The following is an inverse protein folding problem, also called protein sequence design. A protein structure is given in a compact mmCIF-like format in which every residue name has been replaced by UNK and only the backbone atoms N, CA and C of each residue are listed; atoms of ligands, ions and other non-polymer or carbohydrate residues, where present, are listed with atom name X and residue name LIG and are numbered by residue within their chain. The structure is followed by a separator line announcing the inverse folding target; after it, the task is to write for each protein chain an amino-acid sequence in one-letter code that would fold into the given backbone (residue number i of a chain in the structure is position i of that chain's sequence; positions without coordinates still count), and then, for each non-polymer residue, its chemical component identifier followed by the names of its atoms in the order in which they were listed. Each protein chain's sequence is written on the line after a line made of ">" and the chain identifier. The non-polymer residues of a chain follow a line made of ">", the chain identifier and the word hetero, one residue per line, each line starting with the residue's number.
data_IF_493341752705
#
_entry.id   IF_493341752705
#
_cell.length_a   1.000
_cell.length_b   1.000
_cell.length_c   1.000
_cell.angle_alpha   90.00
_cell.angle_beta   90.00
_cell.angle_gamma   90.00
#
_symmetry.space_group_name_H-M   'P 1'
#
loop_
_entity.id
_entity.type
_entity.pdbx_description
1 polymer ?
#
# COMPACT_ATOMS: atom_id res chain seq x y z
N UNK A 1 -121.69 59.07 69.75
CA UNK A 1 -122.26 58.34 69.22
C UNK A 1 -121.88 57.33 67.86
N UNK A 2 -122.49 56.32 68.01
CA UNK A 2 -121.64 55.53 67.52
C UNK A 2 -122.49 54.52 66.31
N UNK A 3 -121.78 54.73 64.71
CA UNK A 3 -122.83 54.45 63.61
C UNK A 3 -122.43 53.34 63.41
N UNK A 4 -123.98 52.52 63.47
CA UNK A 4 -123.39 51.16 62.89
C UNK A 4 -123.72 50.47 61.37
N UNK A 5 -122.90 50.53 60.38
CA UNK A 5 -123.17 50.00 59.32
C UNK A 5 -123.98 49.12 58.66
N UNK A 6 -123.87 47.83 58.89
CA UNK A 6 -124.58 46.56 58.54
C UNK A 6 -124.59 45.40 59.80
N UNK A 7 -125.11 44.86 59.83
CA UNK A 7 -125.37 43.12 60.78
C UNK A 7 -124.66 42.54 60.08
N UNK A 8 -124.05 41.55 60.40
CA UNK A 8 -123.48 40.18 59.58
C UNK A 8 -123.04 38.83 60.56
N UNK A 9 -124.07 37.99 60.62
CA UNK A 9 -124.16 37.07 61.61
C UNK A 9 -124.60 37.05 63.02
N UNK A 10 -125.16 37.75 63.56
CA UNK A 10 -125.76 38.35 64.46
C UNK A 10 -124.83 38.90 65.15
N UNK A 11 -123.76 39.69 64.57
CA UNK A 11 -122.96 40.75 65.47
C UNK A 11 -122.80 42.16 64.63
N UNK A 12 -123.23 43.30 65.12
CA UNK A 12 -123.15 44.51 64.98
C UNK A 12 -121.86 44.96 64.05
N UNK A 13 -121.58 45.39 63.08
CA UNK A 13 -120.65 45.66 62.55
C UNK A 13 -120.72 47.24 62.17
N UNK A 14 -119.67 47.95 63.18
CA UNK A 14 -119.40 49.08 62.86
C UNK A 14 -118.50 49.48 62.12
N UNK A 15 -118.22 50.81 61.48
CA UNK A 15 -117.52 51.51 60.75
C UNK A 15 -116.11 51.41 60.60
N UNK A 16 -116.09 50.93 61.96
CA UNK A 16 -114.53 50.52 62.86
C UNK A 16 -114.00 49.14 62.18
N UNK A 17 -115.64 48.48 63.05
CA UNK A 17 -114.73 46.63 62.26
C UNK A 17 -114.27 46.08 60.74
N UNK A 18 -115.22 46.90 59.74
CA UNK A 18 -114.58 46.61 58.50
C UNK A 18 -113.80 47.45 58.12
N UNK A 19 -113.30 48.37 58.37
CA UNK A 19 -111.43 49.05 57.93
C UNK A 19 -110.76 48.20 58.98
N UNK A 20 -110.82 47.75 60.17
CA UNK A 20 -109.92 46.66 60.58
C UNK A 20 -109.80 45.15 59.66
N UNK A 21 -110.94 44.97 59.16
CA UNK A 21 -110.49 43.67 58.42
C UNK A 21 -110.13 43.99 57.13
N UNK A 22 -110.36 45.07 56.46
CA UNK A 22 -109.29 45.18 55.18
C UNK A 22 -107.84 45.44 55.48
N UNK A 23 -107.60 46.77 56.60
CA UNK A 23 -105.89 46.78 57.40
C UNK A 23 -105.67 45.64 57.48
N UNK A 24 -106.09 44.33 57.56
CA UNK A 24 -105.63 43.15 58.23
C UNK A 24 -105.24 42.06 57.50
N UNK A 25 -106.44 42.30 56.05
CA UNK A 25 -106.08 41.45 54.67
C UNK A 25 -104.88 41.98 54.05
N UNK A 26 -105.00 43.87 53.95
CA UNK A 26 -103.54 44.35 53.55
C UNK A 26 -102.27 44.04 54.40
N UNK A 27 -102.56 44.01 55.56
CA UNK A 27 -101.45 43.20 56.37
C UNK A 27 -100.55 41.89 56.23
N UNK A 28 -101.55 40.96 56.09
CA UNK A 28 -101.22 39.73 55.36
C UNK A 28 -100.95 39.62 54.17
N UNK A 29 -101.07 40.56 53.13
CA UNK A 29 -101.20 40.75 51.59
C UNK A 29 -99.49 40.73 51.58
N UNK A 30 -99.27 41.93 52.28
CA UNK A 30 -97.77 42.78 52.56
C UNK A 30 -96.61 41.96 53.48
N UNK A 31 -97.11 40.97 54.03
CA UNK A 31 -96.36 40.20 54.84
C UNK A 31 -96.02 38.68 54.02
N UNK A 32 -96.96 38.51 53.13
CA UNK A 32 -96.85 37.49 52.24
C UNK A 32 -96.13 38.04 51.15
N UNK A 33 -95.94 38.96 50.97
CA UNK A 33 -95.62 39.60 49.60
C UNK A 33 -93.91 39.97 50.06
N UNK A 34 -93.59 40.07 51.17
CA UNK A 34 -92.40 40.57 52.27
C UNK A 34 -91.57 39.22 52.75
N UNK A 35 -92.05 38.36 52.51
CA UNK A 35 -92.19 36.63 52.84
C UNK A 35 -91.59 36.21 51.45
N UNK A 36 -92.34 36.32 49.95
CA UNK A 36 -91.65 35.79 48.96
C UNK A 36 -90.55 36.92 48.32
N UNK A 37 -90.73 37.59 48.90
CA UNK A 37 -89.66 39.16 48.28
C UNK A 37 -87.77 38.32 49.75
N UNK A 38 -88.12 37.89 50.48
CA UNK A 38 -87.06 37.46 50.94
C UNK A 38 -86.78 36.26 50.78
N UNK A 39 -87.62 34.95 50.53
CA UNK A 39 -87.27 33.63 49.66
C UNK A 39 -86.68 33.83 48.78
N UNK A 40 -87.20 35.03 47.80
CA UNK A 40 -86.79 35.42 46.29
C UNK A 40 -85.53 35.98 46.50
N UNK A 41 -85.15 36.61 47.44
CA UNK A 41 -83.81 37.08 47.44
C UNK A 41 -82.73 36.36 48.21
N UNK A 42 -83.09 35.30 49.11
CA UNK A 42 -82.14 34.19 49.36
C UNK A 42 -81.76 33.43 47.83
N UNK A 43 -82.73 32.87 47.44
CA UNK A 43 -82.39 31.92 46.30
C UNK A 43 -81.43 32.81 45.33
N UNK A 44 -81.79 34.07 44.88
CA UNK A 44 -80.88 34.70 44.30
C UNK A 44 -79.67 34.67 44.85
N UNK A 45 -79.20 35.26 46.50
CA UNK A 45 -77.84 35.25 46.97
C UNK A 45 -77.40 33.75 47.13
N UNK A 46 -77.90 32.55 47.23
CA UNK A 46 -77.45 31.74 46.69
C UNK A 46 -76.91 31.10 45.47
N UNK A 47 -77.83 31.41 44.58
CA UNK A 47 -77.02 31.24 43.06
C UNK A 47 -76.05 31.94 42.71
N UNK A 48 -75.78 33.21 43.44
CA UNK A 48 -74.73 34.26 43.33
C UNK A 48 -73.42 33.52 43.91
N UNK A 49 -73.89 32.83 44.93
CA UNK A 49 -72.41 31.98 45.93
C UNK A 49 -72.02 31.09 45.04
N UNK A 50 -73.32 30.32 44.39
CA UNK A 50 -72.68 29.05 43.44
C UNK A 50 -71.91 29.57 42.36
N UNK A 51 -72.47 30.56 41.27
CA UNK A 51 -72.00 31.47 40.70
C UNK A 51 -70.10 31.96 40.80
N UNK A 52 -69.83 32.40 42.20
CA UNK A 52 -68.49 32.70 42.70
C UNK A 52 -67.72 32.17 42.84
N UNK A 53 -68.11 30.75 43.32
CA UNK A 53 -67.56 29.95 43.90
C UNK A 53 -67.44 28.91 42.50
N UNK A 54 -67.90 28.99 41.17
CA UNK A 54 -67.42 28.18 39.96
C UNK A 54 -66.39 29.33 39.33
N UNK A 55 -66.94 30.54 39.58
CA UNK A 55 -65.48 31.57 38.56
C UNK A 55 -64.29 31.46 39.36
N UNK A 56 -63.84 31.32 40.64
CA UNK A 56 -63.04 31.22 41.14
C UNK A 56 -62.03 30.21 40.86
N UNK A 57 -63.16 28.65 41.28
CA UNK A 57 -62.80 27.50 40.24
C UNK A 57 -61.99 27.69 38.79
N UNK A 58 -63.11 28.08 38.12
CA UNK A 58 -62.21 28.34 36.93
C UNK A 58 -61.11 29.18 36.65
N UNK A 59 -60.89 30.17 37.76
CA UNK A 59 -59.40 31.08 37.64
C UNK A 59 -58.16 29.74 38.18
N UNK A 60 -58.84 29.33 39.17
CA UNK A 60 -57.48 28.44 39.66
C UNK A 60 -57.40 27.30 38.75
N UNK A 61 -58.36 26.93 37.46
CA UNK A 61 -57.75 26.02 36.76
C UNK A 61 -57.23 26.61 35.54
N UNK A 62 -57.30 27.75 35.10
CA UNK A 62 -56.59 28.84 34.14
C UNK A 62 -55.30 28.81 34.88
N UNK A 63 -55.32 29.15 35.94
CA UNK A 63 -53.59 29.55 36.76
C UNK A 63 -52.84 28.55 36.46
N UNK A 64 -53.71 27.08 36.89
CA UNK A 64 -52.66 25.77 37.16
C UNK A 64 -51.79 25.52 35.30
N UNK A 65 -53.13 26.05 34.56
CA UNK A 65 -52.65 25.39 33.01
C UNK A 65 -52.01 26.32 32.63
N UNK A 66 -51.78 27.62 33.11
CA UNK A 66 -51.21 28.90 32.71
C UNK A 66 -49.48 28.41 33.30
N UNK A 67 -49.91 28.07 34.40
CA UNK A 67 -48.16 27.25 35.50
C UNK A 67 -47.54 26.21 34.80
N UNK A 68 -48.57 25.52 34.16
CA UNK A 68 -48.14 23.92 33.37
C UNK A 68 -47.69 24.28 31.69
N UNK A 69 -48.08 25.01 31.25
CA UNK A 69 -47.40 26.12 30.26
C UNK A 69 -46.15 26.43 30.13
N UNK A 70 -46.17 27.43 31.23
CA UNK A 70 -44.59 27.85 31.35
C UNK A 70 -43.75 26.98 31.61
N UNK A 71 -43.93 26.00 32.59
CA UNK A 71 -43.15 24.91 33.05
C UNK A 71 -42.45 24.35 32.02
N UNK A 72 -43.90 23.77 30.95
CA UNK A 72 -43.34 22.85 29.55
C UNK A 72 -42.72 24.13 28.60
N UNK A 73 -43.19 25.39 28.34
CA UNK A 73 -42.43 25.73 27.39
C UNK A 73 -40.99 26.38 27.72
N UNK A 74 -40.44 26.19 29.36
CA UNK A 74 -39.06 26.61 30.06
C UNK A 74 -38.22 24.98 29.21
N UNK A 75 -39.32 24.10 30.00
CA UNK A 75 -38.37 22.51 29.85
C UNK A 75 -38.02 22.52 27.60
N UNK A 76 -39.00 22.89 27.21
CA UNK A 76 -38.86 22.73 25.86
C UNK A 76 -37.53 23.74 25.12
N UNK A 77 -37.47 24.89 25.60
CA UNK A 77 -36.23 25.74 25.47
C UNK A 77 -35.12 25.38 25.88
N UNK A 78 -35.01 24.32 27.23
CA UNK A 78 -33.84 24.13 27.85
C UNK A 78 -33.50 22.72 27.20
N UNK A 79 -34.35 22.13 26.69
CA UNK A 79 -34.67 20.93 25.82
C UNK A 79 -33.28 21.33 24.45
N UNK A 80 -33.94 22.06 23.28
CA UNK A 80 -33.39 23.21 22.68
C UNK A 80 -31.97 23.29 22.41
N UNK A 81 -31.47 24.00 23.94
CA UNK A 81 -30.57 25.05 24.30
C UNK A 81 -29.26 23.18 24.45
N UNK A 82 -29.80 21.89 24.89
CA UNK A 82 -29.01 21.28 25.18
C UNK A 82 -28.53 20.62 23.67
N UNK A 83 -29.35 20.42 22.96
CA UNK A 83 -29.23 20.11 21.31
C UNK A 83 -28.78 20.90 20.88
N UNK A 84 -28.77 21.64 20.64
CA UNK A 84 -27.82 23.09 20.36
C UNK A 84 -26.64 23.06 20.80
N UNK A 85 -26.48 23.05 21.99
CA UNK A 85 -24.93 22.76 22.91
C UNK A 85 -24.17 21.42 22.24
N UNK A 86 -25.01 20.41 22.02
CA UNK A 86 -24.50 19.12 21.59
C UNK A 86 -24.29 18.87 20.07
N UNK A 87 -25.28 19.86 19.27
CA UNK A 87 -24.64 19.51 17.53
C UNK A 87 -23.36 20.88 17.60
N UNK A 88 -23.19 21.47 18.70
CA UNK A 88 -21.67 22.51 18.37
C UNK A 88 -20.85 21.39 18.97
N UNK A 89 -21.05 20.77 19.58
CA UNK A 89 -20.01 19.98 20.64
C UNK A 89 -19.38 18.75 19.11
N UNK A 90 -20.47 18.23 18.67
CA UNK A 90 -20.53 17.11 17.22
C UNK A 90 -19.37 18.21 16.54
N UNK A 91 -20.01 18.85 15.98
CA UNK A 91 -19.61 19.74 14.84
C UNK A 91 -17.88 20.11 15.14
N UNK A 92 -17.35 20.53 15.91
CA UNK A 92 -16.36 20.75 16.42
C UNK A 92 -15.54 18.85 16.56
N UNK A 93 -15.81 18.19 17.58
CA UNK A 93 -15.21 16.79 17.32
C UNK A 93 -14.59 16.14 15.88
N UNK A 94 -16.10 16.50 15.36
CA UNK A 94 -15.97 15.97 13.32
C UNK A 94 -14.59 16.92 12.60
N UNK A 95 -15.14 18.48 13.03
CA UNK A 95 -13.76 18.70 12.48
C UNK A 95 -12.41 18.72 13.02
N UNK A 96 -12.53 18.65 14.27
CA UNK A 96 -10.99 17.91 14.67
C UNK A 96 -10.39 16.79 14.50
N UNK A 97 -11.34 15.95 14.13
CA UNK A 97 -11.00 14.85 13.72
C UNK A 97 -10.82 14.45 12.47
N UNK A 98 -11.42 15.19 11.57
CA UNK A 98 -11.17 15.67 10.06
C UNK A 98 -9.59 16.07 9.51
N UNK A 99 -9.61 17.45 10.36
CA UNK A 99 -7.87 18.22 10.46
C UNK A 99 -6.93 17.65 11.05
N UNK A 100 -7.26 16.19 12.12
CA UNK A 100 -5.88 15.55 12.27
C UNK A 100 -6.00 13.93 11.30
N UNK A 101 -7.20 13.52 11.12
CA UNK A 101 -6.66 12.74 9.47
C UNK A 101 -6.40 13.34 8.50
N UNK A 102 -6.71 14.41 7.92
CA UNK A 102 -5.68 15.43 6.87
C UNK A 102 -4.59 15.19 7.20
N UNK A 103 -4.02 15.80 8.38
CA UNK A 103 -2.68 15.80 8.95
C UNK A 103 -1.87 14.78 8.37
N UNK A 104 -2.54 13.49 9.24
CA UNK A 104 -1.62 12.29 8.87
C UNK A 104 -1.96 12.04 7.73
N UNK A 105 -2.58 11.68 6.87
CA UNK A 105 -2.62 11.43 5.45
C UNK A 105 -1.59 12.16 4.38
N UNK A 106 -1.37 13.16 4.84
CA UNK A 106 -0.77 14.47 4.08
C UNK A 106 0.40 14.06 4.74
N UNK A 107 1.07 13.75 5.83
CA UNK A 107 2.28 13.02 6.24
C UNK A 107 2.92 11.46 5.71
N UNK A 108 1.51 11.13 5.83
CA UNK A 108 1.91 9.56 5.22
C UNK A 108 2.17 9.37 3.60
N UNK A 109 1.50 10.65 2.90
CA UNK A 109 1.76 10.62 1.57
C UNK A 109 3.23 10.84 1.33
N UNK A 110 3.27 12.55 2.15
CA UNK A 110 5.00 12.66 1.93
C UNK A 110 6.00 11.35 1.86
N UNK A 111 5.37 10.41 3.40
CA UNK A 111 6.75 9.98 3.64
C UNK A 111 7.08 8.53 2.71
N UNK A 112 5.40 8.28 2.11
CA UNK A 112 5.43 7.27 0.82
C UNK A 112 6.18 7.65 -0.29
N UNK A 113 5.61 8.95 -0.80
CA UNK A 113 6.71 9.63 -1.84
C UNK A 113 8.30 9.61 -2.06
N UNK A 114 8.49 9.50 -0.60
CA UNK A 114 9.70 9.96 -0.32
C UNK A 114 10.24 8.72 -0.72
N UNK A 115 9.80 7.20 0.08
CA UNK A 115 10.35 6.11 0.45
C UNK A 115 9.89 5.34 -1.54
N UNK A 116 9.18 6.11 -2.03
CA UNK A 116 9.04 5.89 -3.42
C UNK A 116 10.38 6.29 -4.43
N UNK A 117 10.14 7.38 -3.79
CA UNK A 117 11.83 8.07 -4.77
C UNK A 117 12.65 7.20 -4.51
N UNK A 118 13.12 7.37 -3.22
CA UNK A 118 14.20 6.65 -2.98
C UNK A 118 14.66 5.06 -3.68
N UNK A 119 13.42 4.07 -3.61
CA UNK A 119 13.62 2.97 -4.53
C UNK A 119 13.81 3.31 -5.88
N UNK A 120 13.18 4.54 -6.44
CA UNK A 120 13.56 4.22 -7.86
C UNK A 120 14.58 4.85 -8.19
N UNK A 121 15.57 5.68 -7.41
CA UNK A 121 16.85 6.15 -7.47
C UNK A 121 17.66 4.78 -7.57
N UNK A 122 17.50 4.03 -6.33
CA UNK A 122 18.12 2.22 -6.20
C UNK A 122 17.90 1.50 -7.55
N UNK A 123 17.08 1.98 -8.15
CA UNK A 123 16.39 0.90 -8.89
C UNK A 123 17.28 1.73 -10.49
N UNK A 124 17.22 3.16 -10.15
CA UNK A 124 17.67 3.54 -11.68
C UNK A 124 19.89 2.69 -11.61
N UNK A 125 20.12 3.28 -10.28
CA UNK A 125 21.61 3.06 -10.09
C UNK A 125 22.13 1.03 -9.85
N UNK A 126 20.64 0.36 -9.85
CA UNK A 126 20.81 -0.95 -10.16
C UNK A 126 20.97 -1.26 -11.96
N UNK A 127 20.08 -0.69 -12.78
CA UNK A 127 20.04 -0.50 -14.16
C UNK A 127 21.09 0.07 -14.73
N UNK A 128 21.84 0.77 -14.15
CA UNK A 128 23.04 1.35 -14.35
C UNK A 128 24.06 0.40 -14.22
N UNK A 129 24.23 -0.39 -13.13
CA UNK A 129 25.11 -1.64 -13.13
C UNK A 129 24.81 -2.52 -14.11
N UNK A 130 23.73 -2.77 -14.31
CA UNK A 130 22.72 -4.11 -14.96
C UNK A 130 23.83 -3.73 -16.38
N UNK A 131 23.37 -2.68 -16.97
CA UNK A 131 24.47 -2.07 -18.40
C UNK A 131 25.92 -2.22 -18.66
N UNK A 132 26.33 -1.88 -17.11
CA UNK A 132 27.58 -2.26 -17.40
C UNK A 132 28.57 -3.66 -17.54
N UNK A 133 27.19 -4.22 -16.68
CA UNK A 133 27.81 -5.97 -17.00
C UNK A 133 27.27 -6.34 -18.37
N UNK A 134 26.27 -5.78 -18.92
CA UNK A 134 26.22 -6.55 -20.14
C UNK A 134 27.28 -6.11 -21.36
N UNK A 135 27.76 -4.65 -21.53
CA UNK A 135 28.77 -4.87 -22.32
C UNK A 135 30.17 -5.15 -21.24
N UNK A 136 30.53 -5.60 -20.52
CA UNK A 136 31.27 -6.55 -20.01
C UNK A 136 31.65 -7.88 -20.47
N UNK A 137 30.17 -8.44 -20.71
CA UNK A 137 29.83 -9.92 -20.89
C UNK A 137 29.83 -9.87 -22.44
N UNK A 138 29.45 -8.96 -22.83
CA UNK A 138 29.90 -8.45 -25.20
C UNK A 138 31.31 -8.52 -25.11
N UNK A 139 32.18 -7.53 -24.40
CA UNK A 139 33.47 -7.64 -24.65
C UNK A 139 34.14 -9.10 -24.24
N UNK A 140 33.80 -9.28 -23.27
CA UNK A 140 34.35 -11.01 -23.35
C UNK A 140 33.73 -11.88 -24.16
N UNK A 141 32.50 -11.55 -24.63
CA UNK A 141 31.97 -12.69 -25.62
C UNK A 141 33.26 -12.27 -27.13
N UNK A 142 33.17 -11.55 -27.27
CA UNK A 142 34.05 -11.29 -28.73
C UNK A 142 35.69 -11.72 -28.52
N UNK A 143 36.07 -11.55 -27.56
CA UNK A 143 37.30 -11.97 -26.85
C UNK A 143 37.65 -13.90 -27.31
N UNK A 144 36.65 -14.10 -26.57
CA UNK A 144 36.33 -15.56 -26.43
C UNK A 144 36.16 -15.97 -27.88
N UNK A 145 35.50 -15.39 -28.71
CA UNK A 145 35.21 -15.82 -30.47
C UNK A 145 36.71 -15.79 -31.45
N UNK A 146 36.78 -14.54 -31.12
CA UNK A 146 38.32 -14.03 -31.44
C UNK A 146 39.19 -14.95 -31.79
N UNK A 147 39.65 -15.66 -30.16
CA UNK A 147 40.95 -16.48 -30.37
C UNK A 147 40.10 -17.92 -30.58
N UNK A 148 38.85 -18.58 -30.80
CA UNK A 148 38.27 -19.34 -31.33
C UNK A 148 38.59 -19.64 -32.80
N UNK A 149 38.30 -18.14 -33.02
CA UNK A 149 39.09 -18.37 -34.94
C UNK A 149 40.54 -17.83 -34.80
N UNK A 150 40.95 -17.72 -34.63
CA UNK A 150 42.79 -18.01 -33.95
C UNK A 150 43.09 -19.56 -34.51
N UNK A 151 42.14 -19.89 -33.22
CA UNK A 151 42.40 -21.77 -33.53
C UNK A 151 41.43 -22.31 -33.92
N UNK A 152 40.91 -21.88 -34.72
CA UNK A 152 40.36 -23.08 -35.63
C UNK A 152 41.33 -22.66 -36.97
N UNK A 153 41.71 -21.98 -37.13
CA UNK A 153 42.61 -22.18 -38.69
C UNK A 153 44.02 -23.03 -38.14
N UNK A 154 44.12 -23.95 -39.07
CA UNK A 154 45.53 -24.84 -39.12
C UNK A 154 46.66 -24.77 -39.10
N UNK A 155 46.91 -22.86 -40.18
CA UNK A 155 48.07 -22.31 -40.20
C UNK A 155 48.49 -21.44 -38.92
N UNK A 156 47.30 -20.46 -38.61
CA UNK A 156 47.40 -20.11 -37.40
C UNK A 156 47.97 -20.80 -36.06
N UNK A 157 47.30 -21.93 -36.07
CA UNK A 157 47.25 -23.08 -34.61
C UNK A 157 48.81 -23.06 -34.92
N UNK A 158 49.49 -23.81 -36.45
CA UNK A 158 50.90 -24.11 -36.30
C UNK A 158 52.00 -23.14 -35.79
N UNK A 159 51.13 -21.47 -36.18
CA UNK A 159 52.36 -20.63 -36.11
C UNK A 159 52.32 -20.45 -34.58
N UNK A 160 51.07 -19.96 -33.76
CA UNK A 160 51.32 -20.01 -32.44
C UNK A 160 51.97 -21.19 -31.71
N UNK A 161 52.25 -22.10 -32.08
CA UNK A 161 52.77 -23.43 -31.42
C UNK A 161 54.40 -23.31 -31.60
N UNK A 162 54.64 -22.72 -32.58
CA UNK A 162 55.98 -22.71 -33.01
C UNK A 162 56.27 -20.76 -32.46
N UNK A 163 55.67 -20.03 -32.19
CA UNK A 163 55.88 -19.07 -31.25
C UNK A 163 55.98 -19.45 -29.86
N UNK A 164 55.36 -20.29 -29.55
CA UNK A 164 55.25 -21.17 -28.36
C UNK A 164 56.89 -21.37 -28.03
N UNK A 165 57.07 -22.63 -28.53
CA UNK A 165 58.40 -23.15 -28.51
C UNK A 165 59.38 -22.67 -28.68
N UNK A 166 59.37 -21.64 -29.40
CA UNK A 166 60.75 -20.41 -29.79
C UNK A 166 60.83 -19.67 -28.19
N UNK A 167 59.48 -19.23 -27.47
CA UNK A 167 59.64 -18.25 -26.61
C UNK A 167 60.15 -19.38 -25.10
N UNK A 168 59.51 -20.49 -25.33
CA UNK A 168 59.93 -21.77 -24.44
C UNK A 168 61.61 -21.90 -24.35
N UNK A 169 62.42 -21.99 -25.58
CA UNK A 169 63.29 -22.11 -26.10
C UNK A 169 64.65 -20.94 -25.71
N UNK A 170 64.00 -19.85 -25.60
CA UNK A 170 64.94 -18.12 -25.70
C UNK A 170 64.91 -18.29 -24.08
N UNK A 171 63.81 -18.78 -23.08
CA UNK A 171 63.48 -18.99 -21.72
C UNK A 171 64.72 -19.76 -21.03
N UNK A 172 64.48 -20.87 -21.40
CA UNK A 172 65.32 -22.31 -21.18
C UNK A 172 66.47 -21.74 -21.49
N UNK A 173 67.04 -21.42 -22.22
CA UNK A 173 68.57 -21.86 -22.78
C UNK A 173 69.41 -20.59 -23.38
N UNK A 174 70.61 -20.57 -22.75
CA UNK A 174 71.47 -19.34 -22.79
C UNK A 174 71.83 -18.81 -24.37
N UNK A 175 71.53 -17.84 -24.57
CA UNK A 175 72.01 -16.82 -25.54
C UNK A 175 73.05 -17.50 -26.32
N UNK A 176 72.77 -17.68 -27.74
CA UNK A 176 73.74 -18.25 -28.58
C UNK A 176 73.76 -19.92 -28.65
N UNK A 177 73.36 -20.86 -27.50
CA UNK A 177 73.22 -22.25 -27.49
C UNK A 177 72.24 -22.63 -28.52
N UNK A 178 71.58 -21.75 -29.49
CA UNK A 178 70.47 -22.45 -30.13
C UNK A 178 70.26 -21.14 -31.46
N UNK A 179 69.68 -21.42 -32.52
CA UNK A 179 69.47 -20.81 -33.70
C UNK A 179 68.00 -21.31 -33.82
N UNK A 180 66.74 -20.20 -34.09
CA UNK A 180 65.64 -20.25 -35.58
C UNK A 180 66.37 -19.77 -36.71
N UNK A 181 66.05 -21.08 -37.30
CA UNK A 181 65.78 -20.88 -38.62
C UNK A 181 67.59 -20.99 -39.24
N UNK A 182 67.92 -21.76 -38.25
CA UNK A 182 69.21 -22.65 -39.39
C UNK A 182 68.64 -23.56 -39.91
N UNK A 183 69.90 -23.24 -41.38
CA UNK A 183 69.44 -23.82 -42.60
C UNK A 183 70.19 -25.24 -42.88
N UNK A 184 70.02 -26.45 -43.12
CA UNK A 184 71.05 -27.92 -43.34
C UNK A 184 71.74 -27.77 -44.34
N UNK A 185 72.84 -28.58 -44.89
CA UNK A 185 73.31 -28.87 -46.36
C UNK A 185 72.52 -29.22 -47.40
N UNK A 186 71.37 -29.61 -46.74
CA UNK A 186 70.36 -30.16 -47.63
C UNK A 186 69.16 -28.94 -48.51
N UNK A 187 69.82 -27.71 -47.68
CA UNK A 187 68.46 -26.94 -47.67
C UNK A 187 67.38 -26.80 -47.16
N UNK A 188 66.80 -27.76 -46.19
CA UNK A 188 65.92 -28.02 -45.04
C UNK A 188 66.54 -27.12 -43.92
N UNK A 189 65.21 -26.49 -43.10
CA UNK A 189 65.27 -25.68 -41.96
C UNK A 189 63.91 -26.18 -41.04
N UNK A 190 64.65 -26.65 -40.12
CA UNK A 190 63.93 -26.91 -38.85
C UNK A 190 63.05 -25.76 -37.95
N UNK A 191 62.31 -25.95 -37.05
CA UNK A 191 61.89 -24.49 -35.88
C UNK A 191 62.99 -23.86 -35.39
N UNK A 192 63.81 -24.85 -34.95
CA UNK A 192 65.08 -24.85 -33.78
C UNK A 192 66.40 -25.50 -34.12
N UNK A 193 67.47 -25.21 -33.96
CA UNK A 193 68.43 -26.33 -33.94
C UNK A 193 69.07 -25.81 -32.80
N UNK A 194 69.65 -27.11 -31.51
CA UNK A 194 70.34 -26.61 -30.23
C UNK A 194 71.76 -27.20 -30.58
N UNK A 195 72.60 -26.15 -30.15
CA UNK A 195 73.95 -26.40 -30.26
C UNK A 195 74.20 -27.37 -28.28
N UNK A 196 74.47 -28.09 -28.60
CA UNK A 196 74.96 -28.79 -26.97
C UNK A 196 77.06 -28.60 -26.79
N UNK A 197 77.12 -28.30 -25.56
CA UNK A 197 78.76 -28.43 -25.41
C UNK A 197 79.37 -29.50 -25.49
N UNK A 198 80.34 -29.69 -26.53
CA UNK A 198 80.78 -30.58 -26.65
C UNK A 198 80.54 -31.95 -28.12
N UNK A 199 79.74 -31.30 -28.73
CA UNK A 199 79.26 -32.24 -30.10
C UNK A 199 79.15 -30.95 -30.59
N UNK A 200 80.05 -31.35 -31.96
CA UNK A 200 79.47 -30.39 -33.41
C UNK A 200 78.38 -30.07 -33.92
N UNK A 201 77.52 -31.40 -34.04
CA UNK A 201 76.15 -31.69 -34.41
C UNK A 201 74.98 -30.58 -33.37
N UNK A 202 74.12 -29.57 -34.17
CA UNK A 202 72.95 -29.28 -33.52
C UNK A 202 72.09 -30.80 -33.80
N UNK A 203 71.02 -30.35 -32.10
CA UNK A 203 69.75 -31.36 -31.83
C UNK A 203 68.94 -30.34 -32.63
N UNK A 204 67.60 -30.93 -32.99
CA UNK A 204 67.28 -30.37 -34.09
C UNK A 204 65.42 -30.60 -33.93
N UNK A 205 64.55 -29.87 -33.72
CA UNK A 205 63.43 -29.55 -32.50
C UNK A 205 62.66 -29.21 -33.96
N UNK A 206 61.55 -30.25 -34.12
CA UNK A 206 60.58 -29.67 -35.26
C UNK A 206 59.21 -29.87 -34.40
N UNK A 207 58.93 -28.93 -34.10
CA UNK A 207 57.42 -28.69 -33.09
C UNK A 207 55.72 -29.40 -33.65
N UNK A 208 55.95 -30.14 -34.55
CA UNK A 208 54.69 -30.97 -35.25
C UNK A 208 54.21 -31.80 -34.29
N UNK A 209 53.26 -30.88 -34.05
CA UNK A 209 52.07 -32.04 -32.87
C UNK A 209 50.24 -32.39 -34.03
N UNK A 210 50.31 -33.65 -33.57
CA UNK A 210 49.26 -34.03 -34.27
C UNK A 210 47.81 -34.36 -33.32
N UNK A 211 47.66 -32.88 -33.01
CA UNK A 211 46.86 -32.55 -32.50
C UNK A 211 45.22 -33.12 -32.53
N UNK A 212 44.80 -32.96 -33.51
CA UNK A 212 43.54 -33.60 -33.92
C UNK A 212 43.15 -35.09 -33.41
N UNK A 213 44.43 -35.71 -33.38
CA UNK A 213 44.44 -37.40 -33.36
C UNK A 213 44.56 -37.41 -31.97
N UNK A 214 45.91 -36.46 -31.05
CA UNK A 214 45.47 -36.31 -29.45
C UNK A 214 44.12 -36.03 -29.05
N UNK A 215 43.37 -34.65 -29.54
CA UNK A 215 42.07 -34.76 -29.27
C UNK A 215 41.12 -35.79 -29.15
N UNK A 216 40.95 -36.10 -30.20
CA UNK A 216 40.60 -37.41 -30.34
C UNK A 216 40.57 -38.84 -29.89
N UNK A 217 41.24 -38.87 -29.08
CA UNK A 217 42.03 -39.64 -28.52
C UNK A 217 41.24 -39.72 -27.18
N UNK A 218 41.71 -38.45 -26.77
CA UNK A 218 41.33 -37.87 -25.38
C UNK A 218 39.56 -37.89 -25.15
N UNK A 219 38.44 -37.32 -26.15
CA UNK A 219 37.05 -36.87 -25.82
C UNK A 219 36.90 -38.25 -26.59
N UNK A 220 37.41 -39.41 -26.58
CA UNK A 220 36.36 -40.88 -27.62
C UNK A 220 35.93 -41.53 -26.55
N UNK A 221 34.73 -41.46 -26.66
CA UNK A 221 33.54 -41.19 -26.04
C UNK A 221 33.23 -43.03 -25.55
N UNK A 222 33.75 -43.97 -26.07
CA UNK A 222 33.55 -45.65 -26.02
C UNK A 222 34.78 -45.92 -26.11
N UNK A 223 35.34 -47.16 -25.66
CA UNK A 223 36.41 -48.18 -25.73
C UNK A 223 36.54 -48.50 -26.90
N UNK A 224 35.72 -48.67 -28.07
CA UNK A 224 36.23 -49.28 -29.13
C UNK A 224 36.55 -47.72 -30.18
N UNK A 225 35.80 -46.24 -30.03
CA UNK A 225 36.44 -45.26 -30.33
C UNK A 225 37.67 -45.05 -29.80
N UNK A 226 37.97 -45.28 -28.95
CA UNK A 226 39.22 -44.81 -28.26
C UNK A 226 40.70 -45.92 -28.51
N UNK A 227 39.93 -47.11 -28.85
CA UNK A 227 41.32 -48.36 -29.53
C UNK A 227 41.46 -47.60 -31.19
N UNK A 228 40.36 -47.10 -32.02
CA UNK A 228 40.63 -46.96 -33.23
C UNK A 228 41.16 -44.80 -33.15
N UNK A 229 40.88 -44.59 -32.43
CA UNK A 229 41.89 -43.21 -31.97
C UNK A 229 43.32 -43.16 -31.58
N UNK A 230 43.36 -43.87 -30.65
CA UNK A 230 45.04 -44.43 -30.29
C UNK A 230 45.31 -45.19 -32.16
N UNK A 231 44.96 -46.09 -32.43
CA UNK A 231 45.65 -46.46 -33.46
C UNK A 231 46.09 -45.38 -34.99
N UNK A 232 44.95 -44.53 -34.91
CA UNK A 232 45.54 -43.61 -35.52
C UNK A 232 46.49 -42.13 -35.27
N UNK A 233 46.25 -41.98 -33.98
CA UNK A 233 47.34 -41.49 -33.15
C UNK A 233 48.73 -41.83 -33.53
N UNK A 234 48.85 -43.09 -33.09
CA UNK A 234 49.86 -43.88 -33.55
C UNK A 234 50.84 -43.36 -35.02
N UNK A 235 50.20 -43.57 -36.20
CA UNK A 235 49.92 -43.62 -36.90
C UNK A 235 50.43 -42.27 -37.89
N UNK A 236 50.11 -41.37 -37.26
CA UNK A 236 50.09 -39.69 -37.46
C UNK A 236 50.87 -38.95 -36.32
N UNK A 237 51.48 -39.91 -35.73
CA UNK A 237 53.03 -39.80 -34.87
C UNK A 237 54.19 -40.15 -36.04
N UNK A 238 54.09 -41.27 -36.27
CA UNK A 238 55.09 -42.10 -36.92
C UNK A 238 55.23 -41.43 -37.59
N UNK A 239 53.67 -41.00 -38.57
CA UNK A 239 54.56 -40.12 -40.16
C UNK A 239 55.33 -39.30 -39.58
N UNK A 240 54.80 -38.07 -38.37
CA UNK A 240 56.30 -36.91 -38.17
C UNK A 240 57.38 -37.60 -38.07
N UNK A 241 57.71 -38.98 -37.34
CA UNK A 241 58.80 -39.08 -37.15
C UNK A 241 59.44 -39.31 -38.18
N UNK A 242 58.94 -39.92 -39.33
CA UNK A 242 59.65 -40.38 -40.52
C UNK A 242 59.89 -39.14 -41.18
N UNK A 243 58.75 -38.28 -41.34
CA UNK A 243 58.81 -37.02 -41.79
C UNK A 243 60.15 -36.55 -41.57
N UNK A 244 60.67 -36.43 -39.93
CA UNK A 244 61.42 -35.33 -39.76
C UNK A 244 63.17 -36.08 -39.33
N UNK A 245 62.77 -37.59 -39.33
CA UNK A 245 63.56 -38.11 -39.99
C UNK A 245 64.54 -38.04 -41.06
N UNK A 246 63.66 -37.94 -42.27
CA UNK A 246 63.98 -37.91 -43.69
C UNK A 246 64.92 -36.47 -44.06
N UNK A 247 63.93 -35.33 -43.53
CA UNK A 247 64.13 -33.98 -43.58
C UNK A 247 65.59 -33.64 -42.75
N UNK A 248 65.91 -34.43 -41.65
CA UNK A 248 66.97 -33.63 -40.19
C UNK A 248 67.60 -34.18 -39.98
N UNK A 249 67.84 -35.69 -40.63
CA UNK A 249 68.88 -36.66 -40.07
C UNK A 249 69.54 -36.67 -40.87
N UNK A 250 70.22 -36.16 -41.17
CA UNK A 250 71.88 -36.03 -41.93
C UNK A 250 72.98 -36.42 -41.53
N UNK A 251 73.66 -37.77 -41.48
CA UNK A 251 74.77 -38.39 -41.32
C UNK A 251 76.32 -37.19 -41.26
N UNK A 252 76.67 -37.40 -40.02
CA UNK A 252 77.74 -36.59 -39.66
C UNK A 252 77.52 -34.93 -39.67
N UNK A 253 76.42 -34.40 -39.84
CA UNK A 253 75.54 -32.93 -39.69
C UNK A 253 74.82 -32.88 -38.34
N UNK A 254 74.09 -33.58 -38.32
CA UNK A 254 72.85 -33.29 -37.26
C UNK A 254 73.48 -34.80 -36.00
N UNK A 255 72.93 -34.52 -35.11
CA UNK A 255 72.54 -35.77 -33.80
C UNK A 255 71.73 -36.51 -34.26
#
# INVERSE_FOLDING_TARGET
>A
MSEVLFFLAGQAITAGAALAAIAGGVFVLLLLMLFASRRTARQRADEADEAAARALEMEARLRDLARIQAETSGRVQTMAEVLAQRQSELARAVSERLDSTSHRLGESFNISARATHESLTKLAERLVMVEKAEKSLTDLSSQVISLRETLSNKQARGAFGQARMEAIVADGLPRGSFAFQHTLSNGRRPDCAIFLPGDTRPLLVDSKFPLEAVTAFREAPTPERRKHAAARLTQDMMKHVNDVAERYLVPGETQ
#
